data_IF_820692501632
#
_entry.id   IF_820692501632
#
_cell.length_a   1.000
_cell.length_b   1.000
_cell.length_c   1.000
_cell.angle_alpha   90.00
_cell.angle_beta   90.00
_cell.angle_gamma   90.00
#
_symmetry.space_group_name_H-M   'P 1'
#
loop_
_entity.id
_entity.type
_entity.pdbx_description
1 polymer ?
#
# COMPACT_ATOMS: atom_id res chain seq x y z
N UNK A 1 -1.28 -2.72 -15.12
CA UNK A 1 -1.28 -1.33 -14.96
C UNK A 1 -1.72 -0.89 -14.35
N UNK A 2 -3.42 -1.28 -14.20
CA UNK A 2 -3.86 -1.28 -13.13
C UNK A 2 -4.22 -1.12 -11.04
N UNK A 3 -2.94 -2.85 -10.60
CA UNK A 3 -2.97 -2.73 -9.49
C UNK A 3 -1.66 -2.07 -8.75
N UNK A 4 -1.05 -1.89 -9.81
CA UNK A 4 1.00 -0.77 -9.39
C UNK A 4 -0.13 0.73 -9.16
N UNK A 5 -1.22 1.13 -10.10
CA UNK A 5 -1.47 2.72 -9.91
C UNK A 5 -1.81 2.68 -9.34
N UNK A 6 -3.00 1.52 -8.18
CA UNK A 6 -3.60 1.92 -7.20
C UNK A 6 -2.45 1.68 -6.02
N UNK A 7 -1.68 0.80 -6.07
CA UNK A 7 -1.02 0.90 -4.69
C UNK A 7 -0.13 2.07 -4.38
N UNK A 8 0.75 2.81 -5.51
CA UNK A 8 1.41 3.98 -5.93
C UNK A 8 0.43 5.13 -5.73
N UNK A 9 -0.91 4.89 -6.24
CA UNK A 9 -1.64 6.31 -5.77
C UNK A 9 -2.26 6.41 -4.04
N UNK A 10 -1.99 5.02 -3.52
CA UNK A 10 -2.74 4.49 -2.33
C UNK A 10 -1.21 4.95 -1.29
N UNK A 11 -0.53 4.81 -1.12
CA UNK A 11 0.86 4.46 -0.30
C UNK A 11 1.30 6.28 -1.16
N UNK A 12 1.05 6.91 -1.91
CA UNK A 12 1.40 8.20 -2.63
C UNK A 12 1.24 8.84 -1.92
N UNK A 13 -0.69 8.89 -1.21
CA UNK A 13 -1.29 9.34 -0.83
C UNK A 13 -1.33 9.82 1.22
N UNK A 14 -0.72 8.64 1.63
CA UNK A 14 -0.19 8.40 2.84
C UNK A 14 0.83 9.42 2.92
N UNK A 15 1.78 9.43 2.01
CA UNK A 15 3.08 9.80 2.67
C UNK A 15 2.65 11.24 1.89
N UNK A 16 1.61 11.65 0.93
CA UNK A 16 1.64 13.52 0.76
C UNK A 16 0.56 14.24 2.18
N UNK A 17 -0.18 13.39 2.48
CA UNK A 17 -1.00 13.87 3.61
C UNK A 17 -0.28 14.18 4.76
N UNK A 18 0.82 12.95 5.10
CA UNK A 18 1.83 13.48 6.36
C UNK A 18 2.68 14.68 5.93
N UNK A 19 3.18 14.66 4.52
CA UNK A 19 4.03 16.01 4.62
C UNK A 19 3.01 17.00 4.18
N UNK A 20 2.10 17.09 3.86
CA UNK A 20 1.18 18.31 4.09
C UNK A 20 0.73 18.37 5.16
N UNK A 21 0.24 17.77 5.92
CA UNK A 21 -0.24 17.76 7.60
C UNK A 21 1.49 19.08 8.27
N UNK A 22 2.51 18.36 7.65
CA UNK A 22 3.52 18.56 8.91
C UNK A 22 3.83 20.03 7.87
N UNK A 23 3.71 20.48 6.88
CA UNK A 23 3.75 21.52 5.98
C UNK A 23 2.67 22.28 6.52
N UNK A 24 1.33 22.48 6.61
CA UNK A 24 0.70 22.89 7.23
C UNK A 24 0.64 23.38 8.58
N UNK A 25 1.07 22.29 9.54
CA UNK A 25 1.37 22.78 10.79
C UNK A 25 2.45 23.65 10.93
N UNK A 26 3.31 23.71 10.07
CA UNK A 26 4.85 24.51 10.17
C UNK A 26 4.50 25.81 9.22
N UNK A 27 3.27 26.02 8.43
CA UNK A 27 3.06 27.46 8.16
C UNK A 27 2.00 28.19 9.05
N UNK A 28 1.08 27.05 10.18
CA UNK A 28 0.31 27.42 10.78
C UNK A 28 1.05 28.28 11.96
N UNK A 29 2.39 27.52 12.41
CA UNK A 29 3.34 28.13 13.47
C UNK A 29 4.42 29.07 12.80
N UNK A 30 4.28 30.05 11.46
CA UNK A 30 4.88 30.90 11.26
C UNK A 30 6.70 30.63 11.48
N UNK A 31 6.60 28.87 11.06
CA UNK A 31 8.40 28.29 11.11
C UNK A 31 8.16 27.92 9.46
N UNK A 32 7.81 28.74 8.71
CA UNK A 32 7.77 28.57 7.60
C UNK A 32 9.10 28.30 6.75
N UNK A 33 10.35 29.07 7.31
CA UNK A 33 11.66 28.76 7.27
C UNK A 33 12.05 26.75 7.14
N UNK A 34 11.91 26.22 7.72
CA UNK A 34 11.59 24.78 7.91
C UNK A 34 11.28 23.96 6.98
N UNK A 35 10.44 24.62 6.14
CA UNK A 35 9.65 23.79 5.01
C UNK A 35 10.79 23.21 3.83
N UNK A 36 11.81 23.77 3.37
CA UNK A 36 13.17 23.71 2.67
C UNK A 36 13.79 22.30 3.64
N UNK A 37 13.91 22.13 4.85
CA UNK A 37 14.38 21.00 5.46
C UNK A 37 13.59 19.89 5.24
N UNK A 38 12.16 19.98 5.53
CA UNK A 38 11.07 18.78 4.89
C UNK A 38 11.27 18.07 3.58
N UNK A 39 11.39 19.29 3.06
CA UNK A 39 11.77 18.56 1.23
C UNK A 39 13.12 17.76 1.28
N UNK A 40 14.25 18.31 2.04
CA UNK A 40 15.00 17.25 2.26
C UNK A 40 14.79 15.40 2.67
N UNK A 41 13.85 15.75 3.56
CA UNK A 41 13.60 14.05 4.03
C UNK A 41 12.97 13.58 3.15
N UNK A 42 12.12 14.47 2.46
CA UNK A 42 11.90 13.55 1.47
C UNK A 42 12.06 13.11 0.30
N UNK A 43 12.95 13.65 -0.03
CA UNK A 43 13.97 13.49 -1.21
C UNK A 43 14.94 12.54 -0.96
N UNK A 44 15.36 12.61 0.61
CA UNK A 44 16.26 11.70 0.63
C UNK A 44 15.51 10.18 0.76
N UNK A 45 14.31 10.07 1.95
CA UNK A 45 13.56 8.84 1.22
C UNK A 45 13.28 8.49 -0.15
N UNK A 46 13.05 9.08 -1.00
CA UNK A 46 12.55 9.13 -1.87
C UNK A 46 13.68 7.95 -2.92
N UNK A 47 14.89 8.83 -2.69
CA UNK A 47 16.04 8.20 -3.26
C UNK A 47 16.14 7.15 -2.93
N UNK A 48 16.49 6.99 -1.53
CA UNK A 48 16.51 5.38 -0.91
C UNK A 48 15.18 4.44 -1.42
N UNK A 49 14.12 4.78 -1.34
CA UNK A 49 13.28 4.02 -1.83
C UNK A 49 13.47 3.32 -3.70
N UNK A 50 13.90 4.56 -4.56
CA UNK A 50 14.41 3.83 -5.69
C UNK A 50 15.21 3.36 -5.40
N UNK A 51 16.64 3.73 -4.76
CA UNK A 51 18.05 3.03 -4.77
C UNK A 51 17.56 1.62 -4.43
N UNK A 52 16.71 0.93 -3.35
CA UNK A 52 16.30 -0.64 -2.76
C UNK A 52 15.82 -1.02 -4.04
N UNK A 53 14.54 -0.32 -4.63
CA UNK A 53 13.75 -0.81 -6.19
C UNK A 53 14.81 -0.88 -7.33
N UNK A 54 15.83 -0.14 -7.42
CA UNK A 54 16.63 -0.79 -8.60
C UNK A 54 17.68 -2.12 -8.11
N UNK A 55 18.42 -1.72 -6.63
CA UNK A 55 18.93 -2.99 -6.19
C UNK A 55 18.32 -4.43 -6.57
N UNK A 56 17.11 -4.41 -6.18
CA UNK A 56 16.74 -5.93 -5.86
C UNK A 56 16.08 -6.14 -7.70
N UNK A 57 15.48 -5.16 -8.50
CA UNK A 57 15.44 -5.30 -9.93
C UNK A 57 16.62 -6.19 -10.86
N UNK A 58 17.81 -5.36 -10.34
CA UNK A 58 19.05 -5.68 -10.47
C UNK A 58 19.90 -7.25 -10.19
N UNK A 59 19.54 -7.45 -8.90
CA UNK A 59 19.50 -8.68 -8.14
C UNK A 59 19.00 -10.05 -8.72
N UNK A 60 17.69 -9.25 -9.16
CA UNK A 60 16.95 -10.76 -9.76
C UNK A 60 16.94 -11.15 -10.92
N UNK A 61 17.55 -10.00 -11.86
CA UNK A 61 17.75 -10.61 -13.73
C UNK A 61 18.68 -11.65 -13.75
N UNK A 62 19.54 -11.93 -12.51
CA UNK A 62 20.87 -13.08 -13.33
C UNK A 62 20.57 -14.76 -12.23
N UNK A 63 19.16 -14.76 -11.75
CA UNK A 63 18.65 -15.90 -11.63
C UNK A 63 18.16 -16.77 -12.34
N UNK A 64 18.57 -18.56 -12.21
CA UNK A 64 18.04 -19.30 -12.97
C UNK A 64 16.29 -19.63 -12.80
N UNK A 65 15.72 -19.59 -13.84
CA UNK A 65 14.13 -19.62 -14.14
C UNK A 65 13.28 -20.43 -13.16
N UNK A 66 13.47 -21.62 -12.64
CA UNK A 66 13.21 -22.33 -11.51
C UNK A 66 13.06 -21.34 -10.03
N UNK A 67 14.78 -20.71 -9.67
CA UNK A 67 14.50 -19.99 -8.60
C UNK A 67 13.98 -18.45 -8.39
N UNK A 68 13.53 -18.07 -10.03
CA UNK A 68 12.75 -16.90 -10.11
C UNK A 68 11.64 -16.93 -10.15
N UNK A 69 10.89 -18.05 -10.29
CA UNK A 69 9.64 -18.72 -10.12
C UNK A 69 8.82 -18.90 -8.28
N UNK A 70 10.32 -19.07 -7.80
CA UNK A 70 10.08 -19.77 -6.37
C UNK A 70 10.31 -18.12 -5.93
N UNK A 71 10.97 -17.16 -6.10
CA UNK A 71 11.25 -16.07 -5.22
C UNK A 71 10.02 -15.50 -5.63
N UNK A 72 9.60 -14.69 -6.64
CA UNK A 72 7.93 -14.59 -6.90
C UNK A 72 6.90 -15.05 -6.25
N UNK A 73 6.95 -16.64 -5.98
CA UNK A 73 6.06 -17.00 -5.19
C UNK A 73 6.57 -16.78 -3.95
N UNK A 74 7.37 -16.40 -3.27
CA UNK A 74 8.16 -16.38 -1.54
C UNK A 74 6.92 -14.49 -1.72
N UNK A 75 7.71 -13.92 -2.54
CA UNK A 75 7.61 -12.22 -2.53
C UNK A 75 6.19 -12.15 -2.98
N UNK A 76 5.67 -12.58 -3.26
CA UNK A 76 3.89 -12.50 -3.22
C UNK A 76 3.45 -12.80 -2.36
N UNK A 77 3.32 -14.05 -1.86
CA UNK A 77 2.77 -14.67 -0.32
C UNK A 77 3.30 -13.95 0.83
N UNK A 78 4.19 -13.07 0.47
CA UNK A 78 4.87 -11.77 1.96
C UNK A 78 4.44 -10.38 1.43
N UNK A 79 4.04 -10.08 0.24
CA UNK A 79 3.17 -9.25 -0.15
C UNK A 79 1.72 -9.10 -0.08
N UNK A 80 1.00 -10.54 -0.01
CA UNK A 80 -0.55 -10.09 0.60
C UNK A 80 -0.68 -10.32 1.78
N UNK A 81 0.34 -11.01 3.01
CA UNK A 81 0.70 -10.90 4.20
C UNK A 81 0.49 -9.32 4.69
N UNK A 82 1.60 -8.78 4.47
CA UNK A 82 1.48 -7.39 4.75
C UNK A 82 1.02 -6.65 4.02
N UNK A 83 0.21 -6.71 2.72
CA UNK A 83 -1.16 -5.94 2.45
C UNK A 83 -2.15 -6.10 3.18
N UNK A 84 -2.32 -7.54 3.89
CA UNK A 84 -3.72 -7.95 4.86
C UNK A 84 -3.62 -7.13 5.95
N UNK A 85 -2.36 -7.22 6.43
CA UNK A 85 -2.24 -6.60 8.07
C UNK A 85 -2.48 -5.17 7.65
N UNK A 86 -1.62 -4.70 6.76
CA UNK A 86 -1.47 -3.56 6.19
C UNK A 86 -3.25 -2.78 6.23
N UNK A 87 -4.06 -3.41 5.61
CA UNK A 87 -5.41 -3.13 5.34
C UNK A 87 -6.49 -2.89 6.55
N UNK A 88 -5.84 -4.07 7.58
CA UNK A 88 -6.70 -3.69 9.13
C UNK A 88 -6.02 -2.69 10.33
N UNK A 89 -4.64 -2.44 9.91
CA UNK A 89 -3.82 -1.80 10.65
C UNK A 89 -4.45 0.02 10.41
N UNK A 90 -4.76 0.32 9.10
CA UNK A 90 -5.34 1.61 8.93
C UNK A 90 -6.45 1.74 8.93
N UNK A 91 -7.18 0.68 9.15
CA UNK A 91 -8.23 0.68 9.50
C UNK A 91 -9.33 0.95 11.19
N UNK A 92 -7.47 0.62 11.74
CA UNK A 92 -7.69 0.70 13.58
C UNK A 92 -7.23 2.38 13.56
N UNK A 93 -6.75 3.29 12.77
CA UNK A 93 -5.45 4.19 13.29
C UNK A 93 -6.10 5.55 12.23
N UNK A 94 -7.22 5.18 11.19
CA UNK A 94 -7.75 6.06 10.77
C UNK A 94 -8.96 6.77 10.98
N UNK A 95 -9.18 6.35 12.50
CA UNK A 95 -9.99 7.25 13.98
C UNK A 95 -8.80 8.64 14.26
N UNK A 96 -7.44 8.03 14.62
CA UNK A 96 -6.69 8.74 15.63
C UNK A 96 -5.59 9.15 14.99
N UNK A 97 -5.35 9.31 13.60
CA UNK A 97 -4.16 9.72 13.25
C UNK A 97 -3.76 11.32 13.05
N UNK A 98 -5.24 12.25 13.60
CA UNK A 98 -4.99 13.51 13.71
C UNK A 98 -4.10 14.06 14.68
N UNK A 99 -4.55 13.01 15.87
CA UNK A 99 -4.43 13.69 17.59
C UNK A 99 -3.16 13.32 17.54
N UNK A 100 -2.59 11.69 17.44
CA UNK A 100 -1.28 11.40 17.74
C UNK A 100 0.05 11.89 17.15
N UNK A 101 -0.41 12.25 15.69
CA UNK A 101 0.51 13.22 14.81
C UNK A 101 0.56 14.34 15.11
N UNK A 102 0.08 15.65 15.83
CA UNK A 102 -0.50 16.45 16.63
C UNK A 102 0.41 16.57 17.57
N UNK A 103 0.71 15.55 18.69
CA UNK A 103 1.15 15.66 19.30
C UNK A 103 2.74 15.01 19.65
N UNK A 104 2.99 14.25 18.54
CA UNK A 104 4.47 13.75 18.23
C UNK A 104 5.20 15.05 17.71
N UNK A 105 4.71 15.94 16.65
CA UNK A 105 4.86 16.89 15.95
C UNK A 105 5.74 18.04 17.67
N UNK A 106 4.42 18.43 18.52
CA UNK A 106 4.87 18.71 19.11
C UNK A 106 5.90 18.93 20.15
N UNK A 107 6.18 16.96 20.51
CA UNK A 107 7.43 16.84 21.03
C UNK A 107 8.57 16.76 20.79
N UNK A 108 8.62 16.97 18.79
CA UNK A 108 9.71 17.04 18.15
C UNK A 108 10.15 18.77 18.11
N UNK A 109 9.05 19.29 18.28
CA UNK A 109 9.20 20.68 18.36
C UNK A 109 9.63 21.37 19.60
N UNK A 110 9.23 21.17 20.60
CA UNK A 110 9.81 21.36 22.01
C UNK A 110 10.87 20.72 22.92
N UNK A 111 11.73 20.14 22.14
CA UNK A 111 13.01 19.70 22.10
C UNK A 111 13.55 20.73 21.25
N UNK A 112 15.04 22.01 22.21
CA UNK A 112 15.38 22.83 21.79
C UNK A 112 16.61 22.12 21.03
N UNK A 113 17.38 23.00 20.24
CA UNK A 113 18.52 23.01 19.46
C UNK A 113 18.97 21.84 18.62
N UNK A 114 17.80 21.44 18.15
CA UNK A 114 17.92 19.85 16.76
C UNK A 114 16.82 20.10 16.11
N UNK A 115 15.90 21.25 16.45
CA UNK A 115 14.82 20.60 16.02
C UNK A 115 14.65 20.74 14.68
N UNK A 116 15.55 21.29 13.46
CA UNK A 116 15.54 20.67 12.09
C UNK A 116 15.94 19.44 11.79
N UNK A 117 16.64 18.91 12.31
CA UNK A 117 17.42 17.21 11.98
C UNK A 117 16.22 16.51 12.59
N UNK A 118 15.60 16.47 13.84
CA UNK A 118 14.36 15.34 14.32
C UNK A 118 13.35 16.05 13.06
N UNK A 119 13.00 17.04 12.84
CA UNK A 119 11.97 17.10 12.02
C UNK A 119 12.24 16.46 10.08
N UNK A 120 13.99 16.68 9.57
CA UNK A 120 14.10 15.46 8.49
C UNK A 120 13.78 14.09 9.31
N UNK A 121 14.39 13.76 10.10
CA UNK A 121 14.16 12.60 10.32
C UNK A 121 12.82 11.47 10.48
N UNK A 122 12.15 12.91 11.62
CA UNK A 122 10.24 12.42 11.23
C UNK A 122 9.95 12.09 9.41
N UNK A 123 10.10 13.34 9.30
CA UNK A 123 9.54 13.26 7.48
C UNK A 123 9.99 12.09 6.64
N UNK A 124 11.97 11.93 7.15
CA UNK A 124 12.35 10.89 6.48
C UNK A 124 11.45 9.43 6.59
N UNK A 125 11.70 9.13 7.69
CA UNK A 125 11.52 8.07 8.41
C UNK A 125 9.83 7.32 8.32
N UNK A 126 8.79 8.63 8.04
CA UNK A 126 7.39 8.46 7.64
C UNK A 126 7.29 8.07 6.47
N UNK A 127 7.82 8.90 5.43
CA UNK A 127 7.98 8.61 4.18
C UNK A 127 8.70 7.31 3.57
N UNK A 128 9.54 6.89 4.00
CA UNK A 128 10.60 5.86 3.61
C UNK A 128 9.53 4.58 4.49
N UNK A 129 9.16 4.94 5.74
CA UNK A 129 8.29 3.67 5.62
C UNK A 129 6.97 3.32 4.56
N UNK A 130 6.23 4.10 4.26
CA UNK A 130 5.59 4.10 2.85
C UNK A 130 5.78 3.69 1.43
N UNK A 131 7.20 4.52 1.36
CA UNK A 131 7.94 4.36 0.58
C UNK A 131 8.13 2.77 -0.02
N UNK A 132 9.13 2.49 1.08
CA UNK A 132 9.40 0.84 1.42
C UNK A 132 8.41 -0.05 1.36
N UNK A 133 7.30 0.29 1.69
CA UNK A 133 5.65 -0.58 1.52
C UNK A 133 5.68 -0.90 0.38
N UNK A 134 5.57 0.28 -0.56
CA UNK A 134 5.56 0.64 -2.29
C UNK A 134 6.53 0.16 -2.80
N UNK A 135 8.04 -0.29 -2.60
CA UNK A 135 8.49 -0.61 -3.27
C UNK A 135 8.70 -2.53 -3.26
N UNK A 136 8.15 -2.71 -1.69
CA UNK A 136 8.16 -4.71 -1.67
C UNK A 136 6.42 -4.90 -2.96
N UNK A 137 5.67 -4.15 -2.76
CA UNK A 137 4.25 -4.27 -3.13
C UNK A 137 4.31 -4.29 -5.10
N UNK A 138 5.51 -3.31 -5.21
CA UNK A 138 5.10 -2.41 -6.75
C UNK A 138 6.22 -4.21 -7.34
N UNK A 139 7.06 -4.60 -6.19
CA UNK A 139 8.06 -5.64 -7.08
C UNK A 139 7.18 -7.13 -7.03
N UNK A 140 6.22 -7.08 -5.86
CA UNK A 140 5.20 -8.30 -5.77
C UNK A 140 4.51 -8.22 -7.35
N UNK A 141 4.07 -6.97 -7.65
CA UNK A 141 3.09 -6.56 -8.64
C UNK A 141 3.96 -6.92 -10.25
N UNK A 142 5.14 -6.22 -10.34
CA UNK A 142 6.01 -6.40 -11.48
C UNK A 142 6.75 -7.78 -12.04
N UNK A 143 6.46 -8.34 -11.24
CA UNK A 143 6.52 -10.01 -11.28
C UNK A 143 5.61 -10.80 -11.64
N UNK A 144 4.01 -10.65 -11.45
CA UNK A 144 3.01 -11.07 -11.72
C UNK A 144 2.32 -10.37 -13.41
N UNK A 145 2.57 -9.06 -13.77
CA UNK A 145 2.33 -8.69 -14.76
C UNK A 145 3.76 -7.71 -15.67
N UNK A 146 4.23 -8.61 -16.86
CA UNK A 146 5.79 -8.94 -17.73
C UNK A 146 5.50 -7.55 -18.40
N UNK A 147 4.26 -6.72 -18.40
CA UNK A 147 4.63 -5.77 -19.22
C UNK A 147 5.03 -3.96 -18.51
N UNK A 148 5.20 -3.40 -19.44
CA UNK A 148 5.59 -1.89 -19.74
C UNK A 148 4.27 -0.95 -18.64
N UNK A 149 3.22 -1.83 -19.08
CA UNK A 149 1.97 -1.12 -18.55
C UNK A 149 2.27 -0.86 -16.77
N UNK A 150 2.68 -1.91 -16.07
CA UNK A 150 2.78 -1.90 -14.50
C UNK A 150 3.80 -0.88 -13.97
N UNK A 151 4.95 -0.43 -14.63
CA UNK A 151 5.80 0.77 -14.38
C UNK A 151 4.83 2.30 -14.84
N UNK A 152 4.41 2.39 -16.04
CA UNK A 152 3.45 3.19 -16.25
C UNK A 152 2.39 3.68 -15.26
N UNK A 153 1.71 2.69 -14.68
CA UNK A 153 0.63 2.49 -13.66
C UNK A 153 1.12 2.75 -12.56
N UNK A 154 2.57 2.83 -11.70
CA UNK A 154 2.82 2.99 -10.74
C UNK A 154 2.63 4.69 -10.67
N UNK A 155 4.04 5.30 -12.17
CA UNK A 155 3.72 6.47 -12.33
C UNK A 155 3.01 7.35 -12.18
N UNK A 156 1.54 6.94 -13.27
CA UNK A 156 0.41 7.41 -12.78
C UNK A 156 -0.21 7.83 -11.88
N UNK A 157 -0.44 6.88 -10.87
CA UNK A 157 -0.44 6.76 -9.49
C UNK A 157 0.46 7.33 -8.58
N UNK A 158 1.44 7.75 -8.67
CA UNK A 158 2.40 8.30 -7.63
C UNK A 158 1.99 10.11 -8.18
N UNK A 159 2.02 10.36 -9.65
CA UNK A 159 1.45 11.40 -9.98
C UNK A 159 0.05 12.29 -9.83
N UNK A 160 -0.86 11.10 -9.92
CA UNK A 160 -2.26 11.86 -9.18
C UNK A 160 -2.18 11.96 -7.35
N UNK A 161 -1.52 10.87 -6.56
CA UNK A 161 -1.31 11.29 -5.31
C UNK A 161 -0.55 12.60 -4.84
N UNK A 162 0.32 12.53 -5.47
CA UNK A 162 1.18 14.64 -5.57
C UNK A 162 0.16 15.21 -6.00
N UNK A 163 -0.49 15.26 -6.65
CA UNK A 163 -1.61 15.72 -7.54
C UNK A 163 -2.65 16.37 -6.44
N UNK A 164 -3.26 15.60 -5.57
CA UNK A 164 -4.66 15.15 -4.60
C UNK A 164 -3.72 15.77 -3.29
N UNK A 165 -2.73 15.27 -2.96
CA UNK A 165 -2.06 15.89 -1.86
C UNK A 165 -1.86 17.47 -1.63
N UNK A 166 -1.45 18.25 -3.02
CA UNK A 166 -1.47 19.82 -3.40
C UNK A 166 -2.37 20.18 -3.34
N UNK A 167 -3.52 19.32 -3.78
CA UNK A 167 -5.11 19.99 -3.90
C UNK A 167 -5.54 19.69 -2.06
N UNK A 168 -5.05 18.99 -1.30
CA UNK A 168 -5.83 18.93 -0.26
C UNK A 168 -4.41 19.98 0.70
N UNK A 169 -3.29 20.50 0.50
CA UNK A 169 -2.65 21.49 1.16
C UNK A 169 -3.09 22.35 0.65
N UNK A 170 -3.76 22.75 -0.31
CA UNK A 170 -4.24 24.25 -0.73
C UNK A 170 -5.40 24.82 -0.85
N UNK A 171 -6.34 23.61 -1.00
CA UNK A 171 -7.79 23.94 -0.83
C UNK A 171 -8.96 23.50 0.55
N UNK A 172 -7.72 22.99 0.99
CA UNK A 172 -8.24 23.14 2.89
C UNK A 172 -10.32 21.68 2.70
N UNK A 173 -9.88 21.01 1.52
CA UNK A 173 -10.81 20.10 1.12
C UNK A 173 -10.98 19.35 2.56
N UNK A 174 -12.33 19.09 2.91
CA UNK A 174 -12.15 18.12 4.04
C UNK A 174 -13.00 16.89 3.04
N UNK A 175 -11.85 16.10 2.46
CA UNK A 175 -12.26 14.63 2.03
C UNK A 175 -12.49 14.11 3.33
N UNK A 176 -13.57 13.22 3.08
CA UNK A 176 -13.87 11.95 3.89
C UNK A 176 -12.99 11.06 3.59
N UNK A 177 -11.70 11.16 4.33
CA UNK A 177 -10.68 10.50 3.99
C UNK A 177 -10.80 8.68 4.75
N UNK A 178 -11.51 8.99 5.60
CA UNK A 178 -12.28 7.60 6.22
C UNK A 178 -13.17 6.66 4.87
N UNK A 179 -13.56 7.56 3.99
CA UNK A 179 -14.54 6.62 3.08
C UNK A 179 -13.47 6.39 1.99
N UNK A 180 -12.55 7.39 1.31
CA UNK A 180 -11.70 7.15 0.64
C UNK A 180 -10.82 5.53 0.51
N UNK A 181 -10.14 6.23 1.61
CA UNK A 181 -9.47 4.81 2.41
C UNK A 181 -9.89 3.68 2.58
N UNK A 182 -11.26 3.39 3.06
CA UNK A 182 -12.17 2.23 2.94
C UNK A 182 -12.69 1.66 1.75
N UNK A 183 -12.89 2.40 0.41
CA UNK A 183 -13.09 2.01 -0.36
C UNK A 183 -11.94 1.81 -1.52
N UNK A 184 -10.69 2.13 -1.28
CA UNK A 184 -9.52 1.97 -1.94
C UNK A 184 -8.82 0.13 -0.97
N UNK A 185 -9.13 0.41 0.17
CA UNK A 185 -8.62 -0.72 1.09
C UNK A 185 -9.76 -2.03 0.63
N UNK A 186 -11.06 -1.96 0.41
CA UNK A 186 -11.71 -2.92 -0.08
C UNK A 186 -10.85 -3.48 -1.40
N UNK A 187 -10.85 -2.56 -2.47
CA UNK A 187 -9.93 -2.57 -3.48
C UNK A 187 -9.06 -3.63 -3.47
N UNK A 188 -7.93 -3.42 -2.36
CA UNK A 188 -6.67 -4.27 -2.34
C UNK A 188 -7.06 -5.05 -1.74
N UNK A 189 -8.39 -5.41 -1.28
CA UNK A 189 -8.27 -6.93 -1.06
C UNK A 189 -8.44 -7.85 -1.84
N UNK A 190 -9.35 -7.38 -3.01
CA UNK A 190 -9.42 -8.32 -4.38
C UNK A 190 -8.29 -8.25 -4.98
N UNK A 191 -7.14 -7.41 -5.10
CA UNK A 191 -6.10 -7.55 -5.93
C UNK A 191 -4.97 -8.73 -4.72
N UNK A 192 -5.05 -8.62 -3.75
CA UNK A 192 -4.05 -9.23 -2.82
C UNK A 192 -5.21 -10.98 -2.84
N UNK A 193 -6.11 -10.95 -2.94
CA UNK A 193 -6.53 -12.18 -3.48
C UNK A 193 -6.14 -12.52 -4.64
N UNK A 194 -6.06 -12.07 -5.95
CA UNK A 194 -4.85 -11.71 -7.49
C UNK A 194 -3.78 -12.36 -7.30
N UNK A 195 -2.96 -11.47 -5.77
CA UNK A 195 -1.58 -11.85 -5.55
C UNK A 195 -1.35 -13.35 -5.13
N UNK A 196 -2.23 -13.60 -4.53
CA UNK A 196 -2.53 -14.92 -3.65
C UNK A 196 -2.82 -15.68 -4.43
N UNK A 197 -3.34 -15.94 -6.08
CA UNK A 197 -3.68 -16.81 -6.62
C UNK A 197 -2.67 -17.08 -7.35
N UNK A 198 -1.45 -16.06 -8.42
CA UNK A 198 -0.60 -15.77 -8.94
C UNK A 198 0.94 -16.51 -7.91
N UNK A 199 0.61 -16.26 -6.51
CA UNK A 199 1.84 -17.45 -5.57
C UNK A 199 1.59 -18.39 -5.92
N UNK A 200 0.17 -18.84 -5.65
CA UNK A 200 0.61 -20.59 -6.06
C UNK A 200 0.19 -20.86 -7.56
N UNK A 201 -0.11 -20.32 -8.26
CA UNK A 201 0.87 -20.33 -9.81
C UNK A 201 2.01 -20.57 -9.98
N UNK A 202 3.12 -19.61 -9.11
CA UNK A 202 4.52 -19.66 -9.10
C UNK A 202 5.09 -21.13 -8.44
N UNK A 203 4.08 -21.37 -7.55
CA UNK A 203 4.52 -22.48 -6.63
C UNK A 203 4.02 -23.81 -7.53
N UNK A 204 3.34 -23.53 -8.25
CA UNK A 204 3.16 -24.69 -9.68
C UNK A 204 4.32 -25.07 -10.41
N UNK A 205 4.51 -23.90 -10.76
CA UNK A 205 5.66 -23.63 -11.46
C UNK A 205 7.53 -24.36 -11.18
N UNK A 206 7.21 -23.65 -10.21
CA UNK A 206 8.74 -24.18 -9.61
C UNK A 206 8.94 -25.27 -8.78
N UNK A 207 7.57 -26.20 -8.75
CA UNK A 207 7.68 -27.09 -8.24
C UNK A 207 7.21 -27.62 -6.91
N UNK A 208 7.13 -27.29 -5.95
CA UNK A 208 6.54 -26.96 -5.10
C UNK A 208 5.43 -27.68 -4.63
N UNK A 209 4.45 -27.21 -5.23
CA UNK A 209 2.94 -27.78 -5.36
C UNK A 209 2.76 -28.06 -6.23
N UNK A 210 2.22 -29.59 -6.96
CA UNK A 210 1.54 -30.23 -7.92
C UNK A 210 0.29 -30.86 -7.58
N UNK A 211 -0.24 -30.38 -6.35
CA UNK A 211 -1.79 -30.98 -6.33
C UNK A 211 -2.92 -29.93 -7.00
N UNK A 212 -3.95 -30.56 -7.60
CA UNK A 212 -4.71 -29.58 -8.70
C UNK A 212 -4.72 -29.14 -9.02
N UNK A 213 -3.74 -29.28 -10.16
CA UNK A 213 -3.44 -28.48 -11.64
C UNK A 213 -4.40 -28.24 -12.20
N UNK A 214 -5.35 -29.37 -12.20
CA UNK A 214 -6.70 -29.40 -13.19
C UNK A 214 -7.52 -28.19 -13.57
N UNK A 215 -7.51 -27.47 -14.13
CA UNK A 215 -8.07 -26.67 -14.78
C UNK A 215 -9.40 -26.09 -14.45
N UNK A 216 -10.07 -25.00 -13.65
CA UNK A 216 -11.24 -25.35 -12.84
C UNK A 216 -12.37 -24.97 -13.79
N UNK A 217 -12.32 -24.12 -14.97
CA UNK A 217 -13.08 -23.46 -15.71
C UNK A 217 -12.00 -22.60 -16.55
N UNK A 218 -12.51 -22.65 -18.01
CA UNK A 218 -12.10 -22.24 -19.39
C UNK A 218 -12.96 -21.14 -19.97
N UNK A 219 -12.64 -20.19 -19.79
CA UNK A 219 -13.18 -18.72 -20.14
C UNK A 219 -12.46 -18.60 -21.40
N UNK A 220 -11.86 -19.04 -21.83
CA UNK A 220 -11.11 -18.19 -22.94
C UNK A 220 -12.24 -18.28 -24.21
N UNK A 221 -13.29 -18.59 -24.27
CA UNK A 221 -14.06 -18.53 -25.44
C UNK A 221 -15.57 -17.44 -24.74
N UNK A 222 -15.10 -16.91 -23.85
CA UNK A 222 -16.18 -15.54 -22.94
C UNK A 222 -15.38 -14.69 -22.50
N UNK A 223 -14.11 -14.88 -22.08
CA UNK A 223 -13.68 -13.99 -21.53
C UNK A 223 -12.43 -14.06 -21.79
N UNK A 224 -11.58 -13.86 -23.27
CA UNK A 224 -10.38 -13.78 -23.40
C UNK A 224 -9.59 -12.42 -22.62
N UNK A 225 -8.34 -12.74 -22.01
CA UNK A 225 -7.20 -11.93 -21.45
C UNK A 225 -7.01 -11.02 -22.98
N UNK A 226 -7.37 -11.31 -24.20
CA UNK A 226 -7.08 -10.08 -25.09
C UNK A 226 -8.02 -9.45 -25.33
N UNK A 227 -8.88 -9.36 -24.83
CA UNK A 227 -10.35 -8.02 -24.71
C UNK A 227 -9.76 -7.15 -23.63
N UNK A 228 -10.33 -6.02 -23.92
CA UNK A 228 -10.07 -4.69 -22.87
C UNK A 228 -10.63 -5.33 -21.75
N UNK A 229 -11.52 -6.07 -21.70
CA UNK A 229 -12.67 -6.38 -20.53
C UNK A 229 -11.44 -7.30 -20.01
N UNK A 230 -10.96 -8.20 -20.30
CA UNK A 230 -10.24 -9.62 -19.78
C UNK A 230 -8.82 -9.13 -19.26
N UNK A 231 -8.14 -8.12 -19.97
CA UNK A 231 -6.81 -7.60 -19.21
C UNK A 231 -7.08 -7.13 -17.84
N UNK A 232 -8.48 -5.62 -18.08
CA UNK A 232 -8.71 -5.17 -16.79
C UNK A 232 -9.46 -6.18 -15.75
N UNK A 233 -9.50 -7.14 -15.83
CA UNK A 233 -10.16 -8.09 -15.11
C UNK A 233 -8.36 -9.17 -14.57
N UNK A 234 -7.69 -9.23 -15.55
CA UNK A 234 -6.74 -9.91 -15.17
C UNK A 234 -5.58 -9.16 -14.16
N UNK A 235 -5.77 -7.72 -14.72
CA UNK A 235 -5.06 -6.63 -14.13
C UNK A 235 -5.72 -6.18 -12.59
N UNK A 236 -6.85 -6.40 -12.70
CA UNK A 236 -7.75 -6.25 -11.06
C UNK A 236 -7.35 -7.40 -9.98
N UNK A 237 -7.93 -8.61 -11.12
CA UNK A 237 -8.70 -9.35 -9.89
C UNK A 237 -7.50 -10.62 -10.00
N UNK A 238 -6.16 -10.84 -10.79
CA UNK A 238 -5.70 -11.46 -10.93
C UNK A 238 -6.21 -12.78 -11.84
N UNK A 239 -7.12 -12.48 -12.69
CA UNK A 239 -8.22 -13.21 -13.25
C UNK A 239 -7.27 -14.26 -14.55
N UNK A 240 -7.14 -15.19 -14.58
CA UNK A 240 -6.91 -16.01 -15.75
C UNK A 240 -7.83 -16.63 -17.10
N UNK A 241 -7.51 -16.98 -17.80
CA UNK A 241 -8.15 -17.67 -18.72
C UNK A 241 -8.83 -19.25 -18.43
N UNK A 242 -7.50 -19.91 -17.93
CA UNK A 242 -7.95 -21.18 -17.02
C UNK A 242 -7.14 -21.22 -15.79
N UNK A 243 -7.53 -20.80 -15.07
CA UNK A 243 -7.39 -20.83 -13.74
C UNK A 243 -7.12 -22.52 -12.95
N UNK A 244 -5.91 -22.75 -12.50
CA UNK A 244 -6.44 -24.21 -11.79
C UNK A 244 -7.30 -24.48 -10.85
N UNK A 245 -7.92 -25.34 -10.00
CA UNK A 245 -8.76 -25.68 -8.86
C UNK A 245 -8.05 -24.84 -7.56
N UNK A 246 -6.62 -24.99 -7.37
CA UNK A 246 -6.09 -24.72 -6.11
C UNK A 246 -5.94 -22.73 -5.91
N UNK A 247 -5.86 -22.27 -7.51
CA UNK A 247 -5.59 -20.78 -7.75
C UNK A 247 -7.04 -20.47 -7.11
N UNK A 248 -7.98 -21.20 -7.83
CA UNK A 248 -9.42 -20.48 -7.35
C UNK A 248 -9.93 -20.50 -5.92
N UNK A 249 -9.70 -21.87 -5.73
CA UNK A 249 -9.72 -22.13 -3.97
C UNK A 249 -8.90 -21.35 -3.02
N UNK A 250 -7.42 -20.83 -3.48
CA UNK A 250 -7.02 -19.68 -2.56
C UNK A 250 -7.90 -18.48 -2.64
N UNK A 251 -8.05 -17.80 -3.91
CA UNK A 251 -8.40 -16.50 -4.22
C UNK A 251 -9.69 -16.62 -3.07
N UNK A 252 -10.86 -17.62 -3.13
CA UNK A 252 -12.19 -17.57 -2.21
C UNK A 252 -11.65 -17.45 -0.52
N UNK A 253 -10.55 -18.44 -0.33
CA UNK A 253 -10.08 -19.30 0.53
C UNK A 253 -9.43 -17.51 1.75
N UNK A 254 -8.73 -17.44 0.67
CA UNK A 254 -8.21 -15.57 1.27
C UNK A 254 -9.54 -14.63 1.06
N UNK A 255 -9.84 -14.37 -0.30
CA UNK A 255 -11.00 -13.28 -0.18
C UNK A 255 -12.57 -12.88 1.23
N UNK A 256 -12.76 -14.56 1.36
CA UNK A 256 -14.27 -14.77 2.16
C UNK A 256 -13.66 -13.92 3.16
N UNK A 257 -12.82 -14.33 3.81
CA UNK A 257 -12.64 -14.28 5.85
C UNK A 257 -12.12 -12.84 6.08
N UNK A 258 -11.17 -12.31 4.54
CA UNK A 258 -11.00 -10.95 4.61
C UNK A 258 -12.12 -9.95 4.34
N UNK A 259 -13.11 -10.22 3.80
CA UNK A 259 -13.97 -9.33 3.34
C UNK A 259 -15.02 -9.38 4.77
N UNK A 260 -15.20 -10.65 5.09
CA UNK A 260 -16.02 -10.79 6.60
C UNK A 260 -15.11 -9.92 7.73
N UNK A 261 -14.14 -10.16 7.96
CA UNK A 261 -13.35 -9.38 8.71
C UNK A 261 -13.14 -7.85 8.36
N UNK A 262 -13.42 -7.30 7.23
CA UNK A 262 -13.22 -6.18 6.60
C UNK A 262 -14.97 -5.48 6.68
N UNK A 263 -15.98 -6.47 6.93
CA UNK A 263 -17.18 -5.83 6.95
C UNK A 263 -17.41 -5.81 8.59
N UNK A 264 -16.90 -6.74 9.18
CA UNK A 264 -17.00 -6.78 10.78
C UNK A 264 -16.88 -5.68 11.53
N UNK A 265 -18.14 -5.31 12.61
CA UNK A 265 -17.63 -3.80 13.65
C UNK A 265 -16.70 -3.71 14.32
N UNK A 266 -15.66 -3.63 14.10
CA UNK A 266 -14.53 -2.84 15.11
C UNK A 266 -15.05 -2.51 17.07
N UNK A 267 -14.80 -3.46 17.35
CA UNK A 267 -15.62 -3.07 18.96
C UNK A 267 -14.60 -2.03 19.05
N UNK A 268 -15.51 -0.89 19.41
CA UNK A 268 -15.08 0.15 19.68
C UNK A 268 -14.46 0.16 21.64
N UNK A 269 -12.78 -0.05 22.13
CA UNK A 269 -12.50 -0.04 22.98
C UNK A 269 -13.27 1.28 24.14
N UNK A 270 -13.83 0.14 25.20
CA UNK A 270 -14.79 1.09 26.05
C UNK A 270 -13.94 2.50 26.14
N UNK A 271 -14.56 3.51 25.93
CA UNK A 271 -14.35 4.52 25.98
C UNK A 271 -14.02 3.94 27.73
N UNK A 272 -13.06 4.76 28.08
CA UNK A 272 -12.20 5.06 29.68
C UNK A 272 -13.26 5.88 30.23
N UNK A 273 -14.13 5.31 30.61
CA UNK A 273 -14.90 6.05 31.30
C UNK A 273 -14.72 7.35 32.74
N UNK A 274 -14.54 8.63 31.89
CA UNK A 274 -14.81 9.81 33.01
C UNK A 274 -14.49 9.27 34.38
N UNK A 275 -13.55 9.31 35.01
CA UNK A 275 -13.14 9.59 36.30
C UNK A 275 -12.66 11.19 36.56
N UNK A 276 -13.16 11.96 36.04
CA UNK A 276 -12.97 13.40 36.52
C UNK A 276 -14.36 14.02 36.64
N UNK A 277 -15.12 13.13 37.59
CA UNK A 277 -16.43 13.46 38.40
C UNK A 277 -16.06 12.85 39.99
N UNK A 278 -15.39 13.59 40.10
CA UNK A 278 -15.09 14.06 41.83
C UNK A 278 -13.84 15.35 42.21
N UNK A 279 -14.59 16.16 42.15
CA UNK A 279 -13.73 17.53 42.52
C UNK A 279 -15.18 17.38 43.42
N UNK A 280 -14.82 18.38 44.65
CA UNK A 280 -15.48 18.57 45.91
C UNK A 280 -15.38 16.68 46.47
N UNK A 281 -14.95 16.62 47.53
CA UNK A 281 -15.01 16.66 49.05
C UNK A 281 -13.47 16.99 49.31
#
# INVERSE_FOLDING_TARGET
MFVPFLIMFREGLEAALIVSLIASYLKRTQRGQWLGVVWIGVIVAAALCLALGIFINETTGEFPQKQQELFEGIVAVVAVFILTYMVFWMRKVSKSVKVHLEGAIDSALNSGKGQGWALVAMVFFAVAREGLESVFFLLAAFQQDVGIAAPIGAVLGLVAAIILGMVIYWGGVKLHLAKFFKWTSLFILFVAAGLAAGAIRAFHEAGLWNHFQDIAFDLSNHLSTHSLFGTLLEGIFGYQEAPTVSEVVVYFLYLIPALIFFFLPQRAEPAAVSAQRKINH
#
